data_IF_911780331790
#
_entry.id   IF_911780331790
#
_cell.length_a   1.000
_cell.length_b   1.000
_cell.length_c   1.000
_cell.angle_alpha   90.00
_cell.angle_beta   90.00
_cell.angle_gamma   90.00
#
_symmetry.space_group_name_H-M   'P 1'
#
loop_
_entity.id
_entity.type
_entity.pdbx_description
1 polymer ?
#
# COMPACT_ATOMS: atom_id res chain seq x y z
N UNK A 1 21.91 0.51 24.39
CA UNK A 1 20.45 1.05 24.83
C UNK A 1 19.58 1.68 23.97
N UNK A 2 20.47 2.66 23.28
CA UNK A 2 19.30 3.06 22.15
C UNK A 2 19.06 2.10 20.74
N UNK A 3 19.90 1.35 20.05
CA UNK A 3 19.89 0.68 19.25
C UNK A 3 18.52 -0.84 19.00
N UNK A 4 18.62 -0.62 20.74
CA UNK A 4 17.35 -1.92 21.02
C UNK A 4 15.71 -1.34 20.76
N UNK A 5 16.05 -0.12 21.45
CA UNK A 5 14.88 1.09 21.46
C UNK A 5 13.81 0.98 19.53
N UNK A 6 15.09 1.26 18.53
CA UNK A 6 14.41 1.50 17.32
C UNK A 6 13.87 0.32 16.99
N UNK A 7 14.97 -0.62 16.93
CA UNK A 7 14.20 -1.87 16.52
C UNK A 7 13.37 -2.64 17.03
N UNK A 8 13.01 -2.39 18.25
CA UNK A 8 11.53 -2.60 19.13
C UNK A 8 10.71 -1.83 18.35
N UNK A 9 10.72 -0.37 18.29
CA UNK A 9 9.86 0.67 17.62
C UNK A 9 9.53 0.55 15.95
N UNK A 10 10.21 0.33 15.47
CA UNK A 10 9.94 -0.39 13.98
C UNK A 10 9.57 -1.26 13.41
N UNK A 11 10.38 -2.61 14.18
CA UNK A 11 8.89 -3.74 13.85
C UNK A 11 8.07 -4.32 15.25
N UNK A 12 7.67 -3.77 15.99
CA UNK A 12 7.11 -4.33 17.47
C UNK A 12 5.93 -4.69 16.50
N UNK A 13 5.39 -4.01 15.53
CA UNK A 13 4.31 -4.89 15.04
C UNK A 13 3.72 -5.41 13.76
N UNK A 14 4.40 -6.28 13.45
CA UNK A 14 4.52 -6.71 12.01
C UNK A 14 3.40 -7.46 11.27
N UNK A 15 3.11 -8.08 12.92
CA UNK A 15 1.69 -8.89 12.60
C UNK A 15 0.24 -7.74 11.77
N UNK A 16 0.74 -6.20 12.46
CA UNK A 16 -0.42 -5.60 12.34
C UNK A 16 -0.06 -4.58 10.98
N UNK A 17 0.76 -4.95 10.67
CA UNK A 17 1.59 -4.14 9.84
C UNK A 17 1.03 -4.60 8.40
N UNK A 18 1.24 -6.49 8.15
CA UNK A 18 1.13 -7.37 7.26
C UNK A 18 -0.53 -7.17 7.29
N UNK A 19 -1.20 -7.21 8.07
CA UNK A 19 -2.53 -7.49 7.83
C UNK A 19 -3.51 -6.03 7.08
N UNK A 20 -3.30 -4.61 8.00
CA UNK A 20 -3.05 -3.57 7.40
C UNK A 20 -2.95 -3.33 6.01
N UNK A 21 -1.61 -3.64 5.20
CA UNK A 21 -0.96 -3.54 4.44
C UNK A 21 -1.70 -4.49 2.96
N UNK A 22 -2.18 -5.76 3.53
CA UNK A 22 -3.06 -6.18 2.79
C UNK A 22 -4.73 -5.71 2.98
N UNK A 23 -5.10 -5.48 3.59
CA UNK A 23 -6.50 -4.85 3.88
C UNK A 23 -6.61 -3.13 2.69
N UNK A 24 -5.54 -2.81 2.73
CA UNK A 24 -5.54 -1.10 2.41
C UNK A 24 -4.99 -1.65 0.50
N UNK A 25 -4.21 -2.87 0.33
CA UNK A 25 -3.74 -3.12 -1.12
C UNK A 25 -5.40 -3.97 -1.56
N UNK A 26 -6.43 -4.42 -1.05
CA UNK A 26 -7.49 -4.88 -1.38
C UNK A 26 -8.55 -3.92 -1.88
N UNK A 27 -8.32 -2.88 -0.76
CA UNK A 27 -9.50 -1.51 -1.71
C UNK A 27 -9.20 -0.70 -2.34
N UNK A 28 -7.51 -0.35 -2.39
CA UNK A 28 -6.87 -0.01 -3.64
C UNK A 28 -7.64 -0.42 -4.69
N UNK A 29 -7.97 -2.11 -4.73
CA UNK A 29 -7.84 -2.49 -6.27
C UNK A 29 -9.46 -1.42 -7.01
N UNK A 30 -10.26 -1.69 -6.60
CA UNK A 30 -11.44 -0.85 -7.10
C UNK A 30 -11.89 0.82 -6.98
N UNK A 31 -10.58 1.80 -6.21
CA UNK A 31 -10.38 2.80 -6.32
C UNK A 31 -9.54 3.01 -7.65
N UNK A 32 -8.28 2.14 -7.94
CA UNK A 32 -7.43 2.38 -8.99
C UNK A 32 -8.25 1.93 -10.73
N UNK A 33 -9.12 1.40 -10.14
CA UNK A 33 -10.12 1.44 -11.49
C UNK A 33 -11.05 2.29 -11.79
N UNK A 34 -11.60 2.99 -10.64
CA UNK A 34 -12.11 3.76 -10.76
C UNK A 34 -11.82 5.14 -11.34
N UNK A 35 -10.24 5.80 -10.82
CA UNK A 35 -9.54 6.52 -11.20
C UNK A 35 -9.49 6.95 -12.75
N UNK A 36 -8.51 5.42 -13.03
CA UNK A 36 -8.26 5.31 -14.50
C UNK A 36 -9.62 5.34 -15.29
N UNK A 37 -10.96 5.05 -15.62
CA UNK A 37 -11.79 5.28 -16.04
C UNK A 37 -12.27 6.72 -15.99
N UNK A 38 -11.86 7.28 -14.73
CA UNK A 38 -12.53 8.92 -14.94
C UNK A 38 -11.36 9.66 -15.68
N UNK A 39 -10.43 9.20 -15.40
CA UNK A 39 -8.81 9.35 -16.39
C UNK A 39 -9.11 9.37 -17.79
N UNK A 40 -9.86 8.62 -18.48
CA UNK A 40 -10.11 7.73 -19.42
C UNK A 40 -9.20 6.73 -20.44
N UNK A 41 -8.29 6.35 -19.23
CA UNK A 41 -7.26 5.22 -19.49
C UNK A 41 -7.60 3.83 -19.00
N UNK A 42 -6.77 3.08 -19.73
CA UNK A 42 -7.10 1.59 -19.17
C UNK A 42 -7.09 1.14 -17.78
N UNK A 43 -7.59 0.69 -17.33
CA UNK A 43 -7.53 0.70 -15.84
C UNK A 43 -6.21 -0.31 -15.14
N UNK A 44 -5.46 -0.93 -15.87
CA UNK A 44 -4.53 -1.32 -15.73
C UNK A 44 -3.09 -0.17 -15.59
N UNK A 45 -3.12 0.74 -15.99
CA UNK A 45 -2.46 1.88 -16.19
C UNK A 45 -3.01 2.40 -14.59
N UNK A 46 -4.27 2.76 -13.57
CA UNK A 46 -4.25 2.62 -12.22
C UNK A 46 -3.86 1.55 -11.57
N UNK A 47 -3.77 0.81 -11.73
CA UNK A 47 -3.17 -0.81 -11.00
C UNK A 47 -1.44 -0.65 -11.01
N UNK A 48 -0.66 -0.09 -12.16
CA UNK A 48 0.49 -0.43 -11.98
C UNK A 48 1.04 0.98 -11.52
N UNK A 49 0.23 2.61 -11.74
CA UNK A 49 0.21 3.41 -11.04
C UNK A 49 0.15 3.16 -9.19
N UNK A 50 -0.53 2.44 -8.92
CA UNK A 50 -0.92 2.14 -7.59
C UNK A 50 -0.12 1.22 -6.70
N UNK A 51 0.67 0.49 -7.50
CA UNK A 51 1.64 -0.29 -6.45
C UNK A 51 3.38 0.18 -6.90
N UNK A 52 3.62 1.16 -8.07
CA UNK A 52 4.50 2.08 -7.89
C UNK A 52 4.65 2.89 -7.09
N UNK A 53 3.62 3.80 -6.82
CA UNK A 53 3.91 4.54 -5.62
C UNK A 53 3.59 4.27 -4.30
N UNK A 54 3.21 2.76 -4.28
CA UNK A 54 3.25 2.08 -2.41
C UNK A 54 4.72 1.89 -2.54
N UNK A 55 5.68 1.56 -3.15
CA UNK A 55 6.49 1.12 -3.19
C UNK A 55 8.04 2.11 -3.61
N UNK A 56 7.84 3.23 -3.87
CA UNK A 56 8.59 4.33 -3.64
C UNK A 56 8.51 4.92 -2.55
#
# INVERSE_FOLDING_TARGET
MLTKSLHQDWLSNIRGDVLAGLVVALALIPEAIAFSIIAGVDPKVGLYASFCIAVV
#
